data_IF_734682128805
#
_entry.id   IF_734682128805
#
_cell.length_a   1.000
_cell.length_b   1.000
_cell.length_c   1.000
_cell.angle_alpha   90.00
_cell.angle_beta   90.00
_cell.angle_gamma   90.00
#
_symmetry.space_group_name_H-M   'P 1'
#
loop_
_entity.id
_entity.type
_entity.pdbx_description
1 polymer ?
#
# COMPACT_ATOMS: atom_id res chain seq x y z
N UNK A 1 -3.04 5.19 21.81
CA UNK A 1 -1.32 4.39 21.82
C UNK A 1 -1.89 3.11 19.81
N UNK A 2 -3.40 2.72 20.24
CA UNK A 2 -3.74 1.47 19.39
C UNK A 2 -3.71 2.51 18.13
N UNK A 3 -4.28 3.83 17.74
CA UNK A 3 -4.02 4.61 16.39
C UNK A 3 -1.91 4.97 15.96
N UNK A 4 -1.09 4.66 17.13
CA UNK A 4 -0.12 5.16 16.23
C UNK A 4 0.49 3.99 15.84
N UNK A 5 0.19 2.56 16.29
CA UNK A 5 0.93 1.45 16.00
C UNK A 5 0.11 1.29 14.70
N UNK A 6 -1.01 1.41 14.79
CA UNK A 6 -1.82 1.14 12.95
C UNK A 6 -1.06 2.26 12.06
N UNK A 7 -0.72 3.18 12.18
CA UNK A 7 0.01 4.76 11.27
C UNK A 7 1.57 3.34 10.71
N UNK A 8 2.21 3.14 12.35
CA UNK A 8 3.62 2.47 12.26
C UNK A 8 3.08 1.21 10.72
N UNK A 9 2.24 0.67 10.98
CA UNK A 9 2.24 -0.81 10.15
C UNK A 9 1.76 -0.39 8.97
N UNK A 10 1.48 1.10 8.56
CA UNK A 10 1.41 1.69 7.54
C UNK A 10 2.40 1.79 6.75
N UNK A 11 3.31 2.26 7.39
CA UNK A 11 4.75 2.14 7.15
C UNK A 11 5.35 1.25 5.91
N UNK A 12 5.21 0.15 6.28
CA UNK A 12 5.67 -0.88 6.11
C UNK A 12 5.26 -1.03 4.35
N UNK A 13 4.16 -1.24 3.94
CA UNK A 13 3.31 -0.96 2.45
C UNK A 13 4.28 0.30 1.79
N UNK A 14 4.00 1.34 2.08
CA UNK A 14 4.38 2.62 1.85
C UNK A 14 6.06 2.17 1.24
N UNK A 15 7.09 1.64 2.30
CA UNK A 15 8.54 1.22 1.63
C UNK A 15 7.94 0.31 0.75
N UNK A 16 7.49 -0.62 1.00
CA UNK A 16 7.64 -1.91 -0.06
C UNK A 16 6.91 -1.11 -1.76
N UNK A 17 5.82 0.02 -1.32
CA UNK A 17 5.77 0.62 -3.10
C UNK A 17 6.82 1.50 -3.43
N UNK A 18 7.51 2.08 -2.51
CA UNK A 18 8.80 2.81 -2.58
C UNK A 18 9.66 1.95 -3.55
N UNK A 19 9.94 0.78 -2.95
CA UNK A 19 10.80 0.03 -3.48
C UNK A 19 10.49 -0.45 -4.81
N UNK A 20 8.97 -0.61 -5.24
CA UNK A 20 8.85 -0.93 -6.65
C UNK A 20 8.62 -0.02 -7.77
N UNK A 21 8.30 1.57 -7.08
CA UNK A 21 8.36 2.36 -7.86
C UNK A 21 9.90 2.40 -8.72
N UNK A 22 11.23 2.59 -7.89
CA UNK A 22 12.73 2.30 -7.72
C UNK A 22 13.37 1.46 -8.59
N UNK A 23 12.31 0.26 -8.12
CA UNK A 23 12.92 -0.90 -9.23
C UNK A 23 12.26 -0.61 -10.95
N UNK A 24 11.14 -0.21 -11.05
CA UNK A 24 10.45 -0.05 -12.27
C UNK A 24 11.40 1.37 -12.82
N UNK A 25 11.69 2.41 -12.08
CA UNK A 25 12.38 3.41 -12.93
C UNK A 25 13.78 2.89 -13.22
N UNK A 26 14.31 2.54 -12.50
CA UNK A 26 15.85 1.41 -12.95
C UNK A 26 15.67 0.67 -14.01
N UNK A 27 14.39 0.23 -14.59
CA UNK A 27 13.88 -1.26 -15.22
C UNK A 27 13.59 -0.07 -16.68
N UNK A 28 13.36 0.82 -16.24
CA UNK A 28 13.01 1.78 -17.31
C UNK A 28 14.34 2.47 -18.17
N UNK A 29 15.42 2.70 -17.11
CA UNK A 29 16.67 3.12 -17.73
C UNK A 29 17.71 2.24 -18.22
N UNK A 30 17.00 0.76 -18.14
CA UNK A 30 17.86 -0.70 -18.36
C UNK A 30 18.86 -0.93 -17.13
N UNK A 31 18.98 -0.59 -15.97
CA UNK A 31 19.75 -0.20 -14.90
C UNK A 31 19.44 -1.98 -14.00
N UNK A 32 20.30 -2.83 -14.42
CA UNK A 32 19.92 -3.97 -13.65
C UNK A 32 20.35 -4.15 -11.90
N UNK A 33 19.43 -4.28 -11.05
CA UNK A 33 19.99 -4.03 -9.96
C UNK A 33 20.02 -5.65 -9.59
N UNK A 34 21.22 -5.88 -8.62
CA UNK A 34 21.49 -7.31 -8.25
C UNK A 34 19.94 -7.68 -7.28
N UNK A 35 19.51 -8.47 -7.01
CA UNK A 35 19.86 -10.03 -7.39
C UNK A 35 19.18 -10.39 -9.29
N UNK A 36 19.00 -9.11 -10.20
CA UNK A 36 18.21 -9.61 -11.05
C UNK A 36 19.07 -9.36 -12.18
N UNK A 37 18.84 -10.31 -13.03
CA UNK A 37 19.78 -10.67 -14.51
C UNK A 37 18.48 -10.33 -15.70
N UNK A 38 17.30 -9.72 -15.77
CA UNK A 38 16.76 -9.74 -16.63
C UNK A 38 16.07 -8.49 -16.25
N UNK A 39 15.95 -7.02 -17.25
CA UNK A 39 15.03 -5.90 -17.16
C UNK A 39 13.97 -5.83 -16.79
N UNK A 40 13.02 -7.05 -17.45
CA UNK A 40 11.82 -7.06 -17.80
C UNK A 40 11.19 -7.71 -16.68
N UNK A 41 12.23 -8.61 -15.60
CA UNK A 41 12.11 -9.20 -14.46
C UNK A 41 12.31 -8.55 -13.28
N UNK A 42 12.64 -7.57 -13.19
CA UNK A 42 13.15 -6.26 -12.29
C UNK A 42 12.02 -5.34 -12.13
N UNK A 43 11.23 -5.57 -13.64
CA UNK A 43 9.93 -4.47 -13.70
C UNK A 43 8.75 -4.63 -13.55
N UNK A 44 8.12 -6.77 -13.89
CA UNK A 44 7.11 -7.22 -13.33
C UNK A 44 7.14 -7.34 -11.73
N UNK A 45 8.45 -7.95 -10.80
CA UNK A 45 8.49 -7.66 -9.82
C UNK A 45 8.39 -5.84 -8.93
N UNK A 46 8.89 -5.17 -10.06
CA UNK A 46 8.62 -3.80 -9.41
C UNK A 46 7.30 -3.19 -8.96
N UNK A 47 6.55 -3.34 -10.52
CA UNK A 47 5.07 -3.66 -10.28
C UNK A 47 4.34 -4.41 -9.73
N UNK A 48 4.69 -5.40 -9.12
CA UNK A 48 3.64 -5.91 -8.07
C UNK A 48 4.40 -5.73 -6.72
N UNK A 49 5.21 -5.23 -6.51
CA UNK A 49 5.44 -4.47 -5.21
C UNK A 49 4.74 -2.85 -4.84
N UNK A 50 4.90 -2.24 -5.99
CA UNK A 50 4.02 -1.32 -6.11
C UNK A 50 2.41 -1.64 -5.96
N UNK A 51 1.76 -2.53 -6.47
CA UNK A 51 0.31 -2.72 -6.95
C UNK A 51 -0.07 -3.23 -4.90
N UNK A 52 0.94 -4.33 -4.57
CA UNK A 52 0.86 -4.34 -3.28
C UNK A 52 0.73 -3.96 -2.50
N UNK A 53 1.95 -2.19 -2.50
CA UNK A 53 1.61 -1.35 -1.45
C UNK A 53 0.60 -0.78 -0.99
N UNK A 54 0.13 -0.09 -2.32
CA UNK A 54 -1.01 0.46 -2.83
C UNK A 54 -2.70 -0.10 -2.52
N UNK A 55 -2.43 -1.72 -2.61
CA UNK A 55 -3.67 -2.49 -2.18
C UNK A 55 -3.54 -3.24 -0.95
N UNK A 56 -2.42 -2.77 0.02
CA UNK A 56 -2.70 -2.64 1.47
C UNK A 56 -2.95 -1.12 1.56
N UNK A 57 -2.33 -0.10 1.43
CA UNK A 57 -2.89 1.10 1.83
C UNK A 57 -4.60 1.59 1.84
N UNK A 58 -5.07 0.89 0.19
CA UNK A 58 -6.14 0.72 -0.14
C UNK A 58 -7.38 0.09 1.13
N UNK A 59 -6.44 -1.24 1.29
CA UNK A 59 -7.47 -2.00 1.96
C UNK A 59 -7.75 -1.46 3.18
N UNK A 60 -6.94 -0.99 4.28
CA UNK A 60 -6.52 -0.24 5.20
C UNK A 60 -7.39 0.71 5.37
N UNK A 61 -7.55 1.78 4.01
CA UNK A 61 -8.25 2.76 4.43
C UNK A 61 -9.56 2.90 4.42
N UNK A 62 -10.36 1.43 3.28
CA UNK A 62 -11.86 1.11 3.78
C UNK A 62 -11.90 0.24 4.79
N UNK A 63 -10.90 -0.34 5.46
CA UNK A 63 -11.37 -1.11 6.98
C UNK A 63 -11.87 0.15 7.64
N UNK A 64 -10.98 1.47 8.08
CA UNK A 64 -10.90 2.16 8.99
C UNK A 64 -12.36 3.10 8.86
N UNK A 65 -12.78 3.17 7.44
CA UNK A 65 -14.02 4.26 7.27
C UNK A 65 -15.35 3.59 7.62
N UNK A 66 -15.10 2.37 7.50
CA UNK A 66 -16.10 1.28 7.56
C UNK A 66 -17.28 1.26 8.95
N UNK A 67 -15.34 0.65 9.97
CA UNK A 67 -16.14 1.32 11.09
C UNK A 67 -16.54 2.58 11.78
N UNK A 68 -16.33 3.85 11.09
CA UNK A 68 -16.49 5.18 11.55
C UNK A 68 -18.15 5.12 10.70
N UNK A 69 -18.88 4.76 9.87
CA UNK A 69 -19.87 4.66 9.12
C UNK A 69 -20.35 4.24 9.78
N UNK A 70 -20.59 2.97 9.84
CA UNK A 70 -21.38 2.28 11.21
C UNK A 70 -22.02 2.74 12.76
N UNK A 71 -21.03 3.58 13.18
CA UNK A 71 -21.71 4.27 14.38
C UNK A 71 -22.41 5.71 13.62
N UNK A 72 -22.17 5.86 12.69
CA UNK A 72 -23.14 7.25 12.28
C UNK A 72 -24.25 7.09 11.96
N UNK A 73 -24.55 5.38 11.04
CA UNK A 73 -25.70 5.16 10.70
C UNK A 73 -27.04 4.83 12.21
N UNK A 74 -26.30 4.00 13.49
CA UNK A 74 -26.63 3.75 14.76
C UNK A 74 -26.99 5.42 15.50
N UNK A 75 -26.44 6.56 15.33
CA UNK A 75 -26.42 7.45 15.78
C UNK A 75 -27.79 8.39 15.11
N UNK A 76 -27.65 8.12 13.88
CA UNK A 76 -29.24 8.65 13.38
C UNK A 76 -29.80 7.56 13.63
N UNK A 77 -30.04 6.50 13.71
CA UNK A 77 -31.29 5.51 13.65
C UNK A 77 -32.02 5.86 14.89
N UNK A 78 -31.24 6.89 16.36
CA UNK A 78 -31.77 6.81 18.11
C UNK A 78 -32.19 8.02 17.68
N UNK A 79 -32.47 8.93 16.75
CA UNK A 79 -32.64 10.17 16.75
C UNK A 79 -34.09 10.45 15.69
N UNK A 80 -34.61 9.68 15.11
CA UNK A 80 -35.74 9.17 14.66
C UNK A 80 -36.45 8.61 15.83
#
# INVERSE_FOLDING_TARGET
>A
MKKFIALMLLVIPVIIAGIGIKLIRDSMFGIINDPFTVVYMQFIVGVILMVLGIWFIAGYIMNRENKHNRLKESLRKKKD
#
